data_IF_682845917542
#
_entry.id   IF_682845917542
#
_cell.length_a   1.000
_cell.length_b   1.000
_cell.length_c   1.000
_cell.angle_alpha   90.00
_cell.angle_beta   90.00
_cell.angle_gamma   90.00
#
_symmetry.space_group_name_H-M   'P 1'
#
loop_
_entity.id
_entity.type
_entity.pdbx_description
1 polymer ?
#
# COMPACT_ATOMS: atom_id res chain seq x y z
N UNK A 1 -9.69 47.90 30.31
CA UNK A 1 -9.89 46.62 29.53
C UNK A 1 -8.86 45.15 30.17
N UNK A 2 -9.67 44.18 31.02
CA UNK A 2 -9.35 43.31 31.53
C UNK A 2 -8.41 42.84 30.94
N UNK A 3 -8.61 42.27 29.45
CA UNK A 3 -8.36 41.57 28.71
C UNK A 3 -6.45 41.81 27.94
N UNK A 4 -5.99 40.44 27.55
CA UNK A 4 -4.53 41.28 26.74
C UNK A 4 -4.76 41.60 25.83
N UNK A 5 -4.10 42.67 25.12
CA UNK A 5 -4.27 43.72 24.21
C UNK A 5 -3.74 42.45 22.81
N UNK A 6 -2.67 41.61 23.33
CA UNK A 6 -1.63 41.05 22.34
C UNK A 6 -2.87 39.53 22.08
N UNK A 7 -3.20 38.95 22.77
CA UNK A 7 -4.15 37.79 22.77
C UNK A 7 -5.50 37.71 22.82
N UNK A 8 -5.77 38.93 23.05
CA UNK A 8 -7.86 39.17 22.69
C UNK A 8 -8.14 39.57 21.80
N UNK A 9 -9.50 38.79 20.59
CA UNK A 9 -9.84 38.96 19.70
C UNK A 9 -11.09 39.80 20.37
N UNK A 10 -12.15 40.04 21.02
CA UNK A 10 -12.72 40.66 21.53
C UNK A 10 -13.51 40.32 23.12
N UNK A 11 -13.71 41.55 23.75
CA UNK A 11 -14.11 41.41 25.18
C UNK A 11 -15.38 41.57 25.13
N UNK A 12 -16.42 40.70 25.69
CA UNK A 12 -17.75 40.57 26.15
C UNK A 12 -18.20 41.08 27.71
N UNK A 13 -18.59 42.22 27.77
CA UNK A 13 -18.67 42.72 29.10
C UNK A 13 -20.22 41.70 29.43
N UNK A 14 -19.96 40.89 30.58
CA UNK A 14 -21.38 40.51 31.23
C UNK A 14 -21.75 41.22 32.62
N UNK A 15 -22.79 40.38 32.93
CA UNK A 15 -23.70 40.84 34.73
C UNK A 15 -22.51 40.37 35.49
N UNK A 16 -22.39 41.60 36.06
CA UNK A 16 -20.93 41.87 37.17
C UNK A 16 -19.59 40.69 37.09
N UNK A 17 -19.48 40.40 35.86
CA UNK A 17 -18.23 39.61 34.85
C UNK A 17 -18.14 40.31 33.79
N UNK A 18 -17.37 39.44 33.18
CA UNK A 18 -16.30 39.48 31.61
C UNK A 18 -16.21 38.23 31.15
N UNK A 19 -16.11 38.55 29.84
CA UNK A 19 -15.20 37.29 29.22
C UNK A 19 -14.45 37.54 28.00
N UNK A 20 -13.10 37.22 27.81
CA UNK A 20 -12.78 37.75 26.71
C UNK A 20 -12.37 36.39 25.93
N UNK A 21 -13.12 36.32 24.52
CA UNK A 21 -12.67 35.76 23.39
C UNK A 21 -11.33 35.72 23.06
N UNK A 22 -10.76 34.51 22.97
CA UNK A 22 -9.11 34.41 23.21
C UNK A 22 -8.97 34.34 21.37
N UNK A 23 -7.51 35.11 21.02
CA UNK A 23 -7.12 34.66 19.53
C UNK A 23 -6.91 33.68 19.44
N UNK A 24 -6.80 32.56 18.17
CA UNK A 24 -6.10 31.13 18.10
C UNK A 24 -4.93 31.75 18.76
N UNK A 25 -4.74 30.36 19.34
CA UNK A 25 -3.12 30.28 20.31
C UNK A 25 -2.67 31.05 21.53
N UNK A 26 -3.99 31.58 21.99
CA UNK A 26 -4.06 32.04 23.25
C UNK A 26 -5.10 31.48 24.15
N UNK A 27 -4.69 31.52 25.44
CA UNK A 27 -5.76 30.76 26.60
C UNK A 27 -5.42 31.36 27.79
N UNK A 28 -6.10 31.42 29.30
CA UNK A 28 -6.04 31.83 30.11
C UNK A 28 -7.30 33.12 29.95
N UNK A 29 -7.63 33.41 31.23
CA UNK A 29 -8.77 34.31 31.82
C UNK A 29 -9.11 35.52 31.19
N UNK A 30 -7.60 36.19 30.84
CA UNK A 30 -7.49 37.22 30.03
C UNK A 30 -6.79 37.61 28.73
N UNK A 31 -6.64 35.78 28.25
CA UNK A 31 -5.98 35.56 27.24
C UNK A 31 -4.80 36.07 27.56
N UNK A 32 -3.88 35.89 28.11
CA UNK A 32 -2.62 35.73 28.57
C UNK A 32 -1.40 35.41 28.12
N UNK A 33 -1.71 33.58 28.39
CA UNK A 33 -0.95 32.98 28.13
C UNK A 33 -1.23 32.30 26.46
N UNK A 34 0.41 31.72 26.07
CA UNK A 34 0.41 31.49 24.53
C UNK A 34 0.00 30.00 24.58
N UNK A 35 -0.57 29.49 23.83
CA UNK A 35 -0.70 27.86 23.44
C UNK A 35 0.50 27.32 22.80
N UNK A 36 1.37 26.62 23.65
CA UNK A 36 1.90 25.29 23.35
C UNK A 36 1.38 24.14 22.50
N UNK A 37 1.54 24.43 21.45
CA UNK A 37 0.57 22.96 20.53
C UNK A 37 1.83 21.95 21.02
N UNK A 38 2.64 21.94 20.85
CA UNK A 38 3.68 21.21 20.89
C UNK A 38 4.24 20.50 22.23
N UNK A 39 3.73 21.00 23.19
CA UNK A 39 4.04 20.14 24.56
C UNK A 39 3.61 19.22 24.87
N UNK A 40 2.99 18.49 23.95
CA UNK A 40 2.35 17.10 24.29
C UNK A 40 2.90 15.77 23.18
N UNK A 41 3.84 16.75 22.54
CA UNK A 41 4.94 15.80 21.77
C UNK A 41 3.38 15.50 20.31
N UNK A 42 2.97 15.65 19.50
CA UNK A 42 1.50 15.78 18.76
C UNK A 42 2.71 14.93 17.50
N UNK A 43 3.53 15.16 17.27
CA UNK A 43 4.18 14.40 15.72
C UNK A 43 4.42 13.35 16.22
N UNK A 44 4.25 12.02 15.91
CA UNK A 44 4.42 10.93 15.45
C UNK A 44 6.02 10.21 15.35
N UNK A 45 6.48 9.21 14.87
CA UNK A 45 7.17 8.46 14.24
C UNK A 45 8.65 9.88 13.96
N UNK A 46 9.20 10.43 15.05
CA UNK A 46 10.15 11.30 14.90
C UNK A 46 9.95 12.91 14.39
N UNK A 47 9.11 12.90 14.26
CA UNK A 47 8.25 14.37 13.18
C UNK A 47 8.94 15.84 14.16
N UNK A 48 9.26 16.44 13.35
CA UNK A 48 9.33 17.54 14.34
C UNK A 48 8.13 18.83 14.40
N UNK A 49 8.07 19.02 15.58
CA UNK A 49 6.57 20.09 16.09
C UNK A 49 7.26 21.67 15.79
N UNK A 50 6.25 22.41 15.00
CA UNK A 50 6.39 23.97 15.05
C UNK A 50 5.19 24.19 15.50
N UNK A 51 4.98 25.24 16.49
CA UNK A 51 4.10 25.76 16.70
C UNK A 51 3.40 26.95 16.39
N UNK A 52 2.29 26.79 15.29
CA UNK A 52 1.71 28.10 14.05
C UNK A 52 0.94 28.88 15.12
N UNK A 53 0.20 30.24 14.75
CA UNK A 53 -0.95 30.82 15.05
C UNK A 53 -2.43 30.24 15.56
N UNK A 54 -2.11 28.75 14.69
CA UNK A 54 -3.65 28.33 15.17
C UNK A 54 -3.38 26.91 15.01
N UNK A 55 -2.70 26.13 16.37
CA UNK A 55 -1.81 24.64 16.07
C UNK A 55 -0.84 24.55 16.38
N UNK A 56 -1.25 23.52 15.69
CA UNK A 56 0.70 22.76 15.60
C UNK A 56 0.87 22.33 14.26
N UNK A 57 2.18 22.39 13.81
CA UNK A 57 2.51 21.84 12.31
C UNK A 57 3.52 20.98 12.42
N UNK A 58 3.89 19.65 12.03
CA UNK A 58 4.29 18.41 12.05
C UNK A 58 5.62 18.83 10.58
N UNK A 59 6.63 18.86 10.72
CA UNK A 59 7.49 17.94 9.53
C UNK A 59 7.63 16.56 9.56
N UNK A 60 7.74 15.89 8.75
CA UNK A 60 7.61 14.49 8.86
C UNK A 60 8.96 14.15 8.30
N UNK A 61 9.79 12.95 9.04
CA UNK A 61 10.91 12.43 8.78
C UNK A 61 10.49 11.48 7.13
N UNK A 62 11.12 11.15 6.30
CA UNK A 62 11.18 10.59 5.29
C UNK A 62 10.73 9.39 5.48
N UNK A 63 9.60 8.89 4.12
CA UNK A 63 8.76 7.47 4.47
C UNK A 63 7.95 8.03 5.73
N UNK A 64 7.40 9.07 6.35
CA UNK A 64 6.30 9.03 7.00
C UNK A 64 5.61 10.54 6.50
N UNK A 65 4.42 10.51 6.71
CA UNK A 65 3.30 11.45 6.16
C UNK A 65 2.07 11.33 7.31
N UNK A 66 1.12 12.39 6.69
CA UNK A 66 -0.25 12.93 7.61
C UNK A 66 -0.19 13.90 8.46
N UNK A 67 -1.00 14.10 9.58
CA UNK A 67 -1.05 16.10 10.22
C UNK A 67 0.23 15.79 11.13
N UNK A 68 -0.16 14.35 12.04
CA UNK A 68 0.91 13.92 12.89
C UNK A 68 1.84 13.51 12.56
N UNK A 69 2.54 13.11 10.97
CA UNK A 69 3.16 11.81 10.38
C UNK A 69 2.73 10.71 11.35
N UNK A 70 1.38 10.46 11.37
CA UNK A 70 1.01 8.81 12.07
C UNK A 70 0.89 7.87 10.89
N UNK A 71 0.96 8.36 9.21
CA UNK A 71 1.44 7.00 8.59
C UNK A 71 2.83 6.99 8.24
N UNK A 72 2.78 5.75 8.24
CA UNK A 72 4.32 5.31 7.52
C UNK A 72 4.00 4.70 5.56
N UNK A 73 4.82 5.04 5.12
CA UNK A 73 4.61 4.55 3.85
C UNK A 73 5.16 5.27 2.70
N UNK A 74 6.10 4.55 2.15
CA UNK A 74 7.17 5.16 0.80
C UNK A 74 6.25 5.58 -0.42
N UNK A 75 6.64 6.13 -1.42
CA UNK A 75 5.86 6.73 -2.70
C UNK A 75 5.25 5.06 -3.45
N UNK A 76 6.44 4.03 -3.61
CA UNK A 76 6.50 2.56 -3.91
C UNK A 76 5.29 1.56 -3.30
N UNK A 77 4.94 1.86 -2.11
CA UNK A 77 3.90 0.96 -1.63
C UNK A 77 2.60 0.59 -2.25
N UNK A 78 2.20 1.62 -2.73
CA UNK A 78 1.43 1.23 -4.08
C UNK A 78 1.52 0.60 -5.62
N UNK A 79 2.50 0.15 -5.30
CA UNK A 79 3.09 -0.57 -6.48
C UNK A 79 2.74 0.63 -8.10
N UNK A 80 3.18 1.45 -8.18
CA UNK A 80 2.47 2.58 -9.34
C UNK A 80 2.65 2.39 -10.51
N UNK A 81 3.81 1.41 -10.47
CA UNK A 81 4.40 1.29 -12.15
C UNK A 81 3.50 0.13 -12.56
N UNK A 82 3.18 -0.21 -13.92
CA UNK A 82 2.73 -1.02 -14.11
C UNK A 82 3.55 -2.18 -15.30
N UNK A 83 4.39 -1.66 -15.16
CA UNK A 83 5.81 -2.70 -15.55
C UNK A 83 6.83 -2.21 -14.96
N UNK A 84 7.66 -3.05 -14.36
CA UNK A 84 9.17 -2.79 -14.02
C UNK A 84 9.43 -2.51 -12.68
N UNK A 85 10.32 -1.80 -12.16
CA UNK A 85 10.56 -1.61 -10.50
C UNK A 85 10.08 -0.35 -10.25
N UNK A 86 9.87 -0.31 -9.36
CA UNK A 86 9.27 1.44 -8.83
C UNK A 86 10.47 1.50 -7.77
N UNK A 87 11.09 2.84 -7.99
CA UNK A 87 11.89 3.11 -6.77
C UNK A 87 11.66 4.62 -6.44
N UNK A 88 11.74 4.57 -5.17
CA UNK A 88 11.42 6.08 -4.23
C UNK A 88 12.84 6.81 -4.73
N UNK A 89 12.36 8.05 -5.27
CA UNK A 89 12.84 9.27 -5.76
C UNK A 89 12.77 10.21 -4.71
N UNK A 90 13.85 11.04 -3.80
CA UNK A 90 13.77 11.89 -2.65
C UNK A 90 13.23 13.34 -3.39
N UNK A 91 13.02 13.89 -4.74
CA UNK A 91 12.56 14.59 -5.12
C UNK A 91 11.14 15.20 -5.95
N UNK A 92 11.26 13.76 -6.45
CA UNK A 92 9.45 13.69 -7.19
C UNK A 92 8.72 12.36 -6.54
N UNK A 93 9.06 11.76 -5.20
CA UNK A 93 8.28 10.88 -4.76
C UNK A 93 8.54 9.28 -5.39
N UNK A 94 8.09 8.88 -6.53
CA UNK A 94 8.87 7.82 -7.01
C UNK A 94 9.64 7.75 -8.68
N UNK A 95 9.99 7.23 -8.74
CA UNK A 95 9.82 6.88 -10.41
C UNK A 95 9.93 5.55 -10.98
N UNK A 96 9.41 4.77 -12.02
CA UNK A 96 9.37 3.63 -12.52
C UNK A 96 10.37 3.37 -13.31
N UNK A 97 11.88 2.27 -13.32
CA UNK A 97 12.51 1.89 -14.01
C UNK A 97 12.10 0.75 -15.24
N UNK A 98 11.68 2.01 -16.29
CA UNK A 98 11.12 1.00 -17.20
C UNK A 98 11.91 -0.21 -17.73
N UNK A 99 11.12 -1.71 -18.21
CA UNK A 99 11.69 -2.90 -18.68
C UNK A 99 11.83 -2.40 -20.47
N UNK A 100 13.36 -3.00 -20.99
CA UNK A 100 12.90 -2.41 -22.61
C UNK A 100 11.69 -2.85 -23.26
N UNK A 101 11.34 -2.15 -24.17
CA UNK A 101 10.22 -2.21 -24.94
C UNK A 101 8.80 -1.62 -23.99
N UNK A 102 9.17 -1.01 -22.86
CA UNK A 102 8.28 -0.25 -22.47
C UNK A 102 9.02 1.62 -22.02
N UNK A 103 7.58 2.21 -21.68
CA UNK A 103 7.81 3.53 -22.00
C UNK A 103 6.98 4.31 -20.71
N UNK A 104 6.56 5.92 -20.73
CA UNK A 104 5.63 6.32 -19.90
C UNK A 104 5.92 6.52 -18.41
N UNK A 105 5.23 6.97 -17.88
CA UNK A 105 6.08 7.42 -16.44
C UNK A 105 5.95 5.98 -15.13
N UNK A 106 4.63 4.83 -15.37
CA UNK A 106 4.57 4.30 -15.11
C UNK A 106 4.80 3.10 -15.64
N UNK A 107 5.41 3.40 -16.97
CA UNK A 107 5.74 1.76 -17.67
C UNK A 107 4.65 1.59 -18.28
N UNK A 108 3.84 2.73 -18.93
CA UNK A 108 1.99 1.75 -19.30
C UNK A 108 2.10 1.92 -20.79
N UNK A 109 3.43 2.27 -21.45
CA UNK A 109 3.39 2.40 -22.82
C UNK A 109 3.78 1.21 -23.47
N UNK A 110 3.29 -0.01 -24.29
CA UNK A 110 4.34 -0.72 -24.54
C UNK A 110 4.69 -0.19 -26.05
N UNK A 111 5.90 -0.18 -26.29
CA UNK A 111 6.34 0.39 -28.09
C UNK A 111 7.51 -0.90 -28.71
N UNK A 112 7.58 -2.40 -27.59
CA UNK A 112 7.92 -3.43 -28.37
C UNK A 112 6.95 -4.79 -28.18
N UNK A 113 6.40 -4.98 -29.67
CA UNK A 113 5.46 -6.13 -29.87
C UNK A 113 7.01 -7.56 -29.85
N UNK A 114 7.12 -8.24 -28.73
CA UNK A 114 8.05 -8.97 -28.15
C UNK A 114 7.42 -10.16 -29.19
N UNK A 115 6.54 -10.43 -29.49
CA UNK A 115 6.11 -11.61 -30.41
C UNK A 115 6.47 -11.42 -32.48
N UNK A 116 6.40 -10.03 -32.57
CA UNK A 116 7.18 -9.82 -33.90
C UNK A 116 8.60 -10.74 -34.21
N UNK A 117 9.23 -10.91 -33.04
CA UNK A 117 10.60 -11.98 -33.51
C UNK A 117 9.95 -13.51 -33.49
N UNK A 118 8.88 -13.72 -33.32
CA UNK A 118 8.32 -15.40 -33.27
C UNK A 118 9.50 -16.33 -32.39
N UNK A 119 9.47 -15.56 -31.47
CA UNK A 119 9.84 -15.86 -29.62
C UNK A 119 9.87 -17.63 -29.50
N UNK A 120 8.62 -18.12 -29.86
CA UNK A 120 7.98 -18.86 -29.37
C UNK A 120 8.21 -20.32 -30.06
N UNK A 121 8.99 -21.42 -29.49
CA UNK A 121 9.12 -22.71 -30.06
C UNK A 121 8.01 -23.59 -30.15
N UNK A 122 8.25 -24.79 -30.81
CA UNK A 122 7.56 -25.92 -30.92
C UNK A 122 5.99 -25.39 -32.05
N UNK A 123 5.97 -24.36 -32.69
CA UNK A 123 4.92 -23.71 -33.15
C UNK A 123 3.74 -22.95 -32.15
N UNK A 124 3.91 -22.97 -31.21
CA UNK A 124 3.46 -22.67 -30.07
C UNK A 124 3.08 -20.92 -30.67
N UNK A 125 1.34 -20.94 -30.13
CA UNK A 125 1.02 -19.17 -30.18
C UNK A 125 1.33 -18.42 -29.48
N UNK A 126 2.04 -17.03 -29.58
CA UNK A 126 2.47 -15.79 -28.93
C UNK A 126 1.58 -15.08 -28.88
N UNK A 127 1.38 -14.13 -27.37
CA UNK A 127 0.66 -13.36 -27.21
C UNK A 127 1.58 -12.27 -26.72
N UNK A 128 1.35 -10.93 -27.12
CA UNK A 128 2.11 -9.68 -26.53
C UNK A 128 2.11 -9.36 -25.45
N UNK A 129 2.11 -9.04 -24.31
CA UNK A 129 1.73 -8.24 -23.08
C UNK A 129 2.92 -6.69 -22.67
N UNK A 130 2.93 -6.29 -21.77
CA UNK A 130 3.64 -4.91 -21.46
C UNK A 130 4.60 -5.61 -21.12
N UNK A 131 5.49 -5.19 -21.96
CA UNK A 131 7.27 -5.06 -21.98
C UNK A 131 7.56 -6.56 -21.53
N UNK A 132 6.92 -7.94 -22.34
CA UNK A 132 7.04 -9.33 -22.03
C UNK A 132 6.28 -9.84 -23.06
N UNK A 133 5.93 -11.32 -23.28
CA UNK A 133 5.56 -12.04 -23.92
C UNK A 133 5.30 -13.36 -23.29
N UNK A 134 4.24 -14.06 -23.40
CA UNK A 134 4.03 -15.16 -23.26
C UNK A 134 3.59 -16.59 -24.42
N UNK A 135 3.97 -17.52 -24.44
CA UNK A 135 3.61 -19.04 -25.03
C UNK A 135 3.10 -19.48 -24.78
N UNK A 136 2.14 -20.18 -25.79
CA UNK A 136 0.70 -20.75 -25.41
C UNK A 136 1.30 -22.26 -25.44
N UNK A 137 2.09 -22.84 -24.76
CA UNK A 137 3.12 -24.05 -25.14
C UNK A 137 2.12 -25.94 -25.49
N UNK A 138 2.70 -26.12 -26.42
CA UNK A 138 1.76 -27.48 -26.41
C UNK A 138 2.18 -28.28 -25.24
N UNK A 139 1.66 -29.67 -25.35
CA UNK A 139 1.89 -31.13 -24.21
C UNK A 139 3.27 -30.91 -25.01
N UNK A 140 4.18 -31.47 -23.13
CA UNK A 140 5.37 -31.67 -22.95
C UNK A 140 6.07 -30.95 -23.36
N UNK A 141 6.00 -29.52 -23.62
CA UNK A 141 6.71 -28.69 -24.22
C UNK A 141 6.61 -27.48 -22.89
N UNK A 142 7.19 -27.27 -21.70
CA UNK A 142 7.36 -26.03 -20.73
C UNK A 142 8.31 -25.27 -21.38
N UNK A 143 8.16 -24.08 -20.48
CA UNK A 143 8.87 -23.25 -20.31
C UNK A 143 8.67 -21.75 -21.20
N UNK A 144 9.41 -20.34 -20.86
CA UNK A 144 8.96 -19.08 -21.63
C UNK A 144 8.44 -19.27 -22.94
N UNK A 145 9.46 -19.98 -23.73
CA UNK A 145 9.60 -20.25 -25.07
C UNK A 145 9.18 -21.44 -25.58
N UNK A 146 9.04 -22.47 -24.80
CA UNK A 146 8.13 -24.16 -25.15
C UNK A 146 9.60 -24.47 -25.35
N UNK A 147 10.76 -24.64 -24.67
CA UNK A 147 12.17 -24.92 -25.08
C UNK A 147 12.30 -26.15 -24.14
N UNK A 148 11.45 -26.19 -22.93
CA UNK A 148 12.17 -27.57 -21.95
C UNK A 148 11.40 -28.60 -22.28
N UNK A 149 11.64 -29.89 -22.26
CA UNK A 149 11.12 -31.01 -22.51
C UNK A 149 10.42 -31.94 -21.55
N UNK A 150 9.57 -31.94 -21.44
CA UNK A 150 8.69 -32.99 -19.86
C UNK A 150 7.91 -33.59 -20.69
N UNK A 151 8.01 -34.54 -20.30
CA UNK A 151 6.83 -35.87 -20.80
C UNK A 151 5.31 -35.82 -20.21
N UNK A 152 5.66 -34.92 -18.83
CA UNK A 152 4.05 -35.07 -18.28
C UNK A 152 3.67 -33.87 -18.05
N UNK A 153 4.17 -33.16 -19.23
CA UNK A 153 3.44 -31.63 -19.01
C UNK A 153 2.14 -31.63 -20.27
N UNK A 154 0.67 -31.20 -19.48
CA UNK A 154 -0.23 -31.49 -20.44
C UNK A 154 -0.65 -30.56 -21.30
N UNK A 155 0.58 -29.26 -21.37
CA UNK A 155 0.34 -28.10 -22.63
C UNK A 155 -0.89 -26.94 -22.45
N UNK A 156 -0.94 -26.37 -22.97
CA UNK A 156 -2.10 -24.62 -22.45
C UNK A 156 -2.94 -25.45 -22.81
N UNK A 157 -3.95 -25.99 -23.77
CA UNK A 157 -4.89 -26.32 -24.16
C UNK A 157 -5.87 -27.92 -23.45
N UNK A 158 -4.86 -27.93 -22.29
CA UNK A 158 -5.58 -29.11 -21.93
C UNK A 158 -6.60 -28.47 -20.87
N UNK A 159 -6.41 -27.38 -20.19
CA UNK A 159 -6.83 -26.26 -19.17
C UNK A 159 -7.63 -25.41 -19.64
N UNK A 160 -8.96 -26.04 -19.73
CA UNK A 160 -10.51 -25.52 -19.83
C UNK A 160 -11.17 -24.98 -18.69
N UNK A 161 -10.54 -25.01 -17.55
CA UNK A 161 -10.49 -24.11 -16.24
C UNK A 161 -9.37 -22.56 -16.20
N UNK A 162 -8.92 -22.46 -17.06
CA UNK A 162 -8.07 -21.52 -16.79
C UNK A 162 -8.50 -20.40 -17.41
N UNK A 163 -9.33 -19.27 -17.21
CA UNK A 163 -9.35 -18.02 -17.24
C UNK A 163 -7.97 -17.15 -17.19
N UNK A 164 -7.43 -16.29 -17.07
CA UNK A 164 -6.47 -15.68 -16.61
C UNK A 164 -6.20 -16.28 -14.94
N UNK A 165 -5.83 -17.46 -14.73
CA UNK A 165 -6.06 -17.68 -13.23
C UNK A 165 -4.52 -17.11 -13.11
N UNK A 166 -4.79 -15.81 -12.14
CA UNK A 166 -2.99 -15.44 -11.54
C UNK A 166 -2.02 -16.12 -11.29
N UNK A 167 -1.10 -16.40 -12.14
CA UNK A 167 0.35 -17.34 -11.88
C UNK A 167 0.33 -17.32 -10.33
N UNK A 168 -0.08 -16.15 -9.90
CA UNK A 168 0.12 -16.58 -8.24
C UNK A 168 -0.71 -17.02 -7.56
N UNK A 169 -1.93 -18.17 -7.99
CA UNK A 169 -2.42 -18.74 -7.51
C UNK A 169 -2.14 -20.30 -7.18
N UNK A 170 -1.39 -20.48 -9.12
CA UNK A 170 -0.59 -22.08 -9.16
C UNK A 170 0.76 -22.27 -8.51
N UNK A 171 1.37 -20.92 -8.49
CA UNK A 171 2.40 -20.48 -7.88
C UNK A 171 2.15 -21.51 -5.97
N UNK A 172 0.82 -20.59 -5.85
CA UNK A 172 0.85 -20.56 -4.45
C UNK A 172 0.05 -21.99 -3.67
N UNK A 173 -0.48 -23.02 -4.72
CA UNK A 173 -0.76 -24.24 -4.11
C UNK A 173 0.52 -25.26 -4.70
N UNK A 174 1.71 -24.71 -5.59
CA UNK A 174 2.44 -25.61 -5.38
C UNK A 174 3.84 -25.27 -4.34
N UNK A 175 3.47 -24.29 -3.95
CA UNK A 175 4.55 -23.79 -2.80
C UNK A 175 3.95 -24.42 -1.55
N UNK A 176 2.60 -24.63 -1.28
CA UNK A 176 1.86 -25.19 -0.58
C UNK A 176 2.05 -26.76 -0.29
N UNK A 177 2.52 -27.40 -1.27
CA UNK A 177 2.39 -29.05 -1.71
C UNK A 177 4.04 -28.69 -1.12
N UNK A 178 4.58 -28.42 -1.19
CA UNK A 178 6.39 -27.99 -1.23
C UNK A 178 6.08 -27.76 0.55
N UNK A 179 5.62 -27.16 1.05
CA UNK A 179 5.72 -27.08 2.59
C UNK A 179 5.30 -28.44 3.44
N UNK A 180 4.29 -29.16 2.81
CA UNK A 180 3.52 -30.42 3.47
C UNK A 180 5.30 -31.07 3.29
N UNK A 181 5.88 -31.05 2.12
CA UNK A 181 7.07 -32.48 1.53
C UNK A 181 7.92 -31.88 2.71
N UNK A 182 8.31 -30.63 3.14
CA UNK A 182 9.32 -30.20 4.14
C UNK A 182 8.96 -30.02 5.49
N UNK A 183 8.21 -30.97 5.77
CA UNK A 183 7.73 -30.59 7.07
C UNK A 183 7.47 -29.90 8.19
N UNK A 184 7.43 -28.51 7.46
CA UNK A 184 6.78 -27.32 8.25
C UNK A 184 6.30 -27.02 8.79
N UNK A 185 5.24 -28.10 8.66
CA UNK A 185 3.88 -28.48 9.97
C UNK A 185 4.40 -28.34 11.34
N UNK A 186 5.65 -29.37 11.48
CA UNK A 186 6.36 -29.75 12.45
C UNK A 186 7.29 -28.67 13.25
N UNK A 187 7.88 -27.80 12.39
CA UNK A 187 8.91 -26.73 12.29
C UNK A 187 8.38 -25.69 13.01
N UNK A 188 6.97 -25.15 12.53
CA UNK A 188 6.08 -23.86 13.02
C UNK A 188 6.64 -24.14 14.40
N UNK A 189 6.40 -22.52 15.09
CA UNK A 189 6.86 -22.47 16.13
C UNK A 189 7.69 -22.79 17.17
N UNK A 190 8.80 -23.21 16.77
CA UNK A 190 9.70 -23.91 16.98
C UNK A 190 10.94 -22.78 17.48
N UNK A 191 10.71 -21.55 17.09
CA UNK A 191 11.10 -20.09 17.46
C UNK A 191 12.49 -20.23 16.67
N UNK A 192 12.52 -21.10 16.00
CA UNK A 192 14.43 -20.99 14.58
C UNK A 192 13.50 -20.89 13.07
N UNK A 193 14.28 -19.47 12.90
CA UNK A 193 13.81 -19.45 11.19
C UNK A 193 14.07 -20.83 10.18
N UNK A 194 13.59 -21.69 10.21
CA UNK A 194 13.90 -22.58 8.97
C UNK A 194 13.62 -21.97 7.71
N UNK A 195 14.72 -21.88 6.98
CA UNK A 195 14.52 -20.64 6.01
C UNK A 195 13.34 -21.51 4.65
N UNK A 196 13.65 -22.80 4.06
CA UNK A 196 13.03 -23.39 3.28
C UNK A 196 11.58 -23.70 3.89
N UNK A 197 10.95 -23.05 5.26
CA UNK A 197 9.27 -22.53 5.39
C UNK A 197 9.17 -20.99 5.22
N UNK A 198 10.18 -20.75 5.26
CA UNK A 198 10.08 -18.98 4.65
C UNK A 198 9.54 -18.32 3.58
N UNK A 199 7.74 -18.83 3.40
CA UNK A 199 7.18 -18.69 2.18
C UNK A 199 6.04 -18.09 2.57
N UNK A 200 4.89 -17.49 2.00
CA UNK A 200 3.94 -16.80 2.37
C UNK A 200 3.00 -18.34 2.33
N UNK A 201 2.86 -19.16 1.56
CA UNK A 201 2.43 -20.47 1.62
C UNK A 201 2.81 -21.43 2.05
N UNK A 202 4.11 -21.60 3.55
CA UNK A 202 4.11 -21.95 4.77
C UNK A 202 4.49 -21.58 6.11
N UNK A 203 3.49 -20.09 5.34
CA UNK A 203 2.67 -19.28 6.73
C UNK A 203 3.85 -18.95 7.33
N UNK A 204 5.12 -18.47 6.96
CA UNK A 204 6.66 -18.22 7.46
C UNK A 204 6.98 -18.47 8.21
N UNK A 205 6.90 -20.24 8.60
CA UNK A 205 7.64 -20.61 9.20
C UNK A 205 6.53 -20.79 10.74
N UNK A 206 5.38 -20.63 10.40
CA UNK A 206 4.62 -20.15 11.86
C UNK A 206 4.91 -19.20 12.25
N UNK A 207 5.42 -18.15 11.54
CA UNK A 207 5.63 -16.44 11.89
C UNK A 207 7.08 -16.93 12.69
N UNK A 208 7.92 -18.01 12.75
CA UNK A 208 9.37 -17.90 13.42
C UNK A 208 10.39 -17.45 12.51
N UNK A 209 10.09 -17.24 11.42
CA UNK A 209 10.90 -16.39 10.33
C UNK A 209 10.28 -14.84 10.27
N UNK A 210 8.68 -14.62 10.34
CA UNK A 210 8.43 -13.11 10.33
C UNK A 210 9.28 -12.57 11.87
N UNK A 211 9.01 -11.55 11.43
CA UNK A 211 9.83 -10.39 12.80
C UNK A 211 8.79 -11.06 14.31
N UNK A 212 7.94 -12.44 14.44
CA UNK A 212 7.51 -12.54 15.58
C UNK A 212 5.93 -11.65 15.72
N UNK A 213 5.68 -11.23 14.51
CA UNK A 213 4.37 -10.15 14.28
C UNK A 213 3.67 -11.60 13.71
N UNK A 214 2.38 -11.51 14.43
CA UNK A 214 1.20 -11.89 13.42
C UNK A 214 0.31 -10.81 13.33
N UNK A 215 -0.36 -10.07 11.89
CA UNK A 215 -0.83 -8.83 11.76
C UNK A 215 -2.68 -8.75 11.93
N UNK A 216 -2.73 -10.34 12.14
CA UNK A 216 -4.14 -10.58 12.19
C UNK A 216 -4.58 -11.50 13.74
N UNK A 217 -3.58 -10.93 14.10
CA UNK A 217 -3.60 -11.43 15.99
C UNK A 217 -5.02 -10.86 16.78
N UNK A 218 -5.07 -9.55 16.37
CA UNK A 218 -6.15 -8.66 16.93
C UNK A 218 -7.90 -8.99 16.14
N UNK A 219 -7.78 -9.53 15.06
CA UNK A 219 -8.82 -9.72 14.10
C UNK A 219 -9.74 -10.48 14.24
N UNK A 220 -10.72 -9.83 14.84
CA UNK A 220 -11.96 -10.91 15.40
C UNK A 220 -13.24 -10.98 14.73
N UNK A 221 -12.80 -11.25 13.08
CA UNK A 221 -13.65 -11.60 12.23
C UNK A 221 -14.20 -13.11 12.39
N UNK A 222 -15.48 -13.07 11.89
CA UNK A 222 -15.71 -14.82 11.97
C UNK A 222 -15.46 -15.58 10.89
N UNK A 223 -14.83 -15.18 9.86
CA UNK A 223 -14.33 -15.87 9.20
C UNK A 223 -12.80 -15.72 9.33
N UNK A 224 -11.80 -16.62 8.40
CA UNK A 224 -10.66 -16.24 8.45
C UNK A 224 -10.25 -14.92 7.43
N UNK A 225 -10.06 -13.82 7.65
CA UNK A 225 -9.66 -12.68 6.99
C UNK A 225 -8.48 -12.87 6.44
N UNK A 226 -7.46 -13.57 6.46
CA UNK A 226 -6.38 -13.86 5.58
C UNK A 226 -6.59 -14.48 4.46
N UNK A 227 -7.58 -15.67 4.31
CA UNK A 227 -8.09 -16.25 3.10
C UNK A 227 -8.62 -15.50 2.01
N UNK A 228 -9.26 -14.41 2.68
CA UNK A 228 -10.10 -13.27 1.10
C UNK A 228 -8.99 -11.68 1.40
N UNK A 229 -8.15 -11.89 1.92
CA UNK A 229 -7.53 -10.48 2.01
C UNK A 229 -7.57 -10.42 0.00
N UNK A 230 -7.56 -9.30 -0.39
CA UNK A 230 -7.22 -8.49 -1.59
C UNK A 230 -8.02 -9.42 -2.79
N UNK A 231 -8.59 -10.43 -2.17
CA UNK A 231 -9.52 -11.32 -3.38
C UNK A 231 -10.68 -10.56 -4.23
N UNK A 232 -10.56 -9.23 -3.91
CA UNK A 232 -11.69 -8.80 -5.24
C UNK A 232 -12.89 -8.54 -4.53
N UNK A 233 -13.23 -8.83 -4.09
CA UNK A 233 -14.73 -9.12 -2.86
C UNK A 233 -14.73 -8.31 -1.72
N UNK A 234 -15.68 -7.36 -1.49
CA UNK A 234 -15.74 -6.72 -0.54
C UNK A 234 -16.32 -7.66 0.72
N UNK A 235 -15.77 -8.04 1.70
CA UNK A 235 -15.87 -8.68 2.74
C UNK A 235 -15.96 -8.01 3.75
N UNK A 236 -17.10 -6.87 3.95
CA UNK A 236 -17.03 -6.07 5.70
C UNK A 236 -17.01 -6.53 6.72
N UNK A 237 -17.01 -8.35 6.92
CA UNK A 237 -16.47 -8.58 8.08
C UNK A 237 -14.85 -8.75 8.64
N UNK A 238 -14.13 -8.14 7.37
CA UNK A 238 -12.65 -8.01 7.17
C UNK A 238 -12.79 -6.54 6.94
N UNK A 239 -13.55 -5.85 6.81
CA UNK A 239 -13.35 -4.46 6.81
C UNK A 239 -12.58 -3.43 7.86
N UNK A 240 -12.12 -3.56 8.76
CA UNK A 240 -11.55 -3.42 9.94
C UNK A 240 -10.37 -3.13 10.19
N UNK A 241 -9.62 -2.00 10.88
CA UNK A 241 -8.12 -1.90 11.01
C UNK A 241 -7.30 -3.13 12.00
N UNK A 242 -7.98 -4.36 12.60
CA UNK A 242 -7.96 -5.30 13.51
C UNK A 242 -7.61 -6.77 11.84
N UNK A 243 -8.56 -6.38 10.66
CA UNK A 243 -8.16 -7.11 9.78
C UNK A 243 -7.85 -6.86 8.35
N UNK A 244 -7.31 -5.74 8.92
CA UNK A 244 -6.60 -5.00 8.07
C UNK A 244 -7.11 -4.27 6.59
N UNK A 245 -8.77 -4.42 6.83
CA UNK A 245 -9.54 -3.70 5.92
C UNK A 245 -9.90 -4.48 4.68
N UNK A 246 -9.51 -5.65 4.35
CA UNK A 246 -9.92 -6.41 3.92
C UNK A 246 -9.06 -6.32 2.46
N UNK A 247 -7.62 -6.05 2.57
CA UNK A 247 -6.80 -5.85 1.33
C UNK A 247 -7.48 -4.38 0.63
N UNK A 248 -8.36 -3.52 1.23
CA UNK A 248 -9.35 -2.79 0.50
C UNK A 248 -10.18 -2.91 -0.47
N UNK A 249 -10.32 -4.28 -0.85
CA UNK A 249 -11.41 -4.64 -1.47
C UNK A 249 -13.08 -3.83 -1.14
N UNK A 250 -13.17 -3.17 -0.08
CA UNK A 250 -14.71 -2.80 0.23
C UNK A 250 -14.38 -1.31 0.21
N UNK A 251 -13.07 -0.39 -0.67
CA UNK A 251 -13.04 0.83 -1.03
C UNK A 251 -13.97 0.81 -2.30
N UNK A 252 -14.97 1.88 -2.09
CA UNK A 252 -15.74 2.41 -3.22
C UNK A 252 -14.97 2.59 -4.03
N UNK A 253 -15.40 2.56 -5.13
CA UNK A 253 -14.60 3.18 -6.46
C UNK A 253 -14.84 4.39 -6.36
N UNK A 254 -14.72 5.50 -5.70
CA UNK A 254 -15.09 6.92 -5.48
C UNK A 254 -14.91 7.46 -7.13
N UNK A 255 -16.18 7.98 -8.45
CA UNK A 255 -16.00 8.10 -9.50
C UNK A 255 -14.89 9.26 -9.52
N UNK A 256 -14.06 8.64 -10.29
CA UNK A 256 -12.55 9.36 -10.77
C UNK A 256 -12.56 10.58 -11.00
N UNK A 257 -12.23 11.39 -9.64
CA UNK A 257 -12.26 13.04 -9.98
C UNK A 257 -11.68 13.62 -10.45
N UNK A 258 -11.73 14.47 -11.37
CA UNK A 258 -10.95 15.09 -12.48
C UNK A 258 -9.61 15.42 -11.69
N UNK A 259 -8.46 15.36 -12.02
CA UNK A 259 -6.83 15.07 -11.28
C UNK A 259 -6.50 16.17 -11.58
N UNK A 260 -6.45 17.03 -12.70
CA UNK A 260 -6.10 18.61 -12.74
C UNK A 260 -6.74 19.42 -12.04
N UNK A 261 -7.76 19.33 -11.30
CA UNK A 261 -8.30 20.68 -10.75
C UNK A 261 -7.81 20.23 -9.05
N UNK A 262 -7.72 18.94 -8.68
CA UNK A 262 -7.21 18.54 -7.36
C UNK A 262 -5.78 19.45 -6.84
N UNK A 263 -4.85 19.16 -7.90
CA UNK A 263 -3.53 19.56 -8.21
C UNK A 263 -3.28 21.30 -8.02
N UNK A 264 -4.49 21.82 -8.81
CA UNK A 264 -4.63 23.19 -9.00
C UNK A 264 -5.01 23.60 -7.49
N UNK A 265 -5.81 23.00 -7.06
CA UNK A 265 -6.84 23.64 -6.26
C UNK A 265 -5.94 23.51 -4.32
N UNK A 266 -5.45 22.45 -4.65
CA UNK A 266 -4.62 22.37 -3.23
C UNK A 266 -3.05 23.06 -3.40
N UNK A 267 -2.79 23.03 -4.53
CA UNK A 267 -1.41 24.16 -4.85
C UNK A 267 -2.12 25.72 -4.75
N UNK A 268 -3.31 26.08 -4.62
CA UNK A 268 -3.67 27.76 -4.72
C UNK A 268 -4.04 28.03 -4.09
N UNK A 269 -5.46 27.36 -2.92
CA UNK A 269 -6.33 27.73 -2.29
C UNK A 269 -6.02 27.59 -0.65
N UNK A 270 -6.11 25.80 -0.59
CA UNK A 270 -6.16 24.70 0.37
C UNK A 270 -6.67 24.98 1.17
N UNK A 271 -8.35 25.34 1.33
CA UNK A 271 -9.11 26.11 2.37
C UNK A 271 -10.06 25.00 2.49
N UNK A 272 -10.23 24.34 1.05
CA UNK A 272 -11.32 23.18 1.50
C UNK A 272 -12.63 23.73 0.83
N UNK A 273 -12.69 25.05 0.24
CA UNK A 273 -13.78 25.06 -0.69
C UNK A 273 -13.51 24.94 -2.00
N UNK A 274 -13.21 24.16 -2.34
CA UNK A 274 -13.15 23.72 -4.06
C UNK A 274 -14.78 23.38 -4.26
#
# INVERSE_FOLDING_TARGET
>A
NPCSNAGTLDCVQLVNNYHCNCKPGYMGRHCEIKVDFCANSPCQNGGICSTKQSGHHCVCQVGFYGKNCEFSGNDCDSNPCQAGNCVVDMIRGYRCECPPGTEGVQCEIDTLDECASNPCLQGAACENLLGDFVCFCPSKWPGKRCEIYDANYPGWASDTSRGPLNKYTKDLEYQREMCIKRGCEQKKGNHKCDQECNTYACNFDGNDCSLGINPWVNCSAKIECWLVFMDGHCNEECNNAACLFDGRDCAKKLQPCNPTYEAYCQKHYADGHC
#
